data_IF_850368040582
#
_entry.id   IF_850368040582
#
_cell.length_a   1.000
_cell.length_b   1.000
_cell.length_c   1.000
_cell.angle_alpha   90.00
_cell.angle_beta   90.00
_cell.angle_gamma   90.00
#
_symmetry.space_group_name_H-M   'P 1'
#
loop_
_entity.id
_entity.type
_entity.pdbx_description
1 polymer ?
#
# COMPACT_ATOMS: atom_id res chain seq x y z
N UNK A 1 -46.58 22.15 -48.07
CA UNK A 1 -47.59 20.80 -47.35
C UNK A 1 -46.37 19.58 -47.59
N UNK A 2 -46.09 18.89 -46.68
CA UNK A 2 -45.38 18.40 -46.51
C UNK A 2 -43.88 18.11 -45.54
N UNK A 3 -44.15 18.88 -44.08
CA UNK A 3 -43.25 18.83 -42.88
C UNK A 3 -43.57 18.58 -42.13
N UNK A 4 -44.74 18.77 -41.61
CA UNK A 4 -45.71 18.59 -40.68
C UNK A 4 -46.06 17.17 -40.07
N UNK A 5 -46.16 16.00 -41.29
CA UNK A 5 -47.24 14.19 -40.93
C UNK A 5 -45.65 14.11 -40.42
N UNK A 6 -44.36 14.06 -40.81
CA UNK A 6 -42.98 13.48 -40.31
C UNK A 6 -42.96 13.09 -39.36
N UNK A 7 -43.04 14.40 -38.24
CA UNK A 7 -42.89 14.41 -36.66
C UNK A 7 -43.92 14.11 -35.89
N UNK A 8 -45.51 14.14 -36.83
CA UNK A 8 -46.41 13.40 -35.89
C UNK A 8 -46.02 11.92 -35.59
N UNK A 9 -45.45 11.15 -36.92
CA UNK A 9 -45.50 9.93 -37.31
C UNK A 9 -44.21 9.05 -36.17
N UNK A 10 -43.16 10.07 -35.87
CA UNK A 10 -42.43 9.91 -35.15
C UNK A 10 -42.52 9.67 -33.26
N UNK A 11 -43.42 10.79 -33.18
CA UNK A 11 -44.00 10.46 -31.85
C UNK A 11 -44.72 9.61 -30.75
N UNK A 12 -45.77 9.27 -32.36
CA UNK A 12 -46.77 8.09 -32.01
C UNK A 12 -46.04 6.52 -32.00
N UNK A 13 -45.54 6.44 -32.79
CA UNK A 13 -44.41 4.99 -32.89
C UNK A 13 -43.26 4.84 -31.80
N UNK A 14 -42.80 6.40 -30.87
CA UNK A 14 -42.38 6.02 -29.14
C UNK A 14 -42.74 5.83 -28.35
N UNK A 15 -44.01 6.02 -28.38
CA UNK A 15 -45.52 5.69 -27.43
C UNK A 15 -45.74 4.08 -27.46
N UNK A 16 -46.05 3.76 -28.06
CA UNK A 16 -46.43 2.25 -28.50
C UNK A 16 -45.15 1.39 -28.59
N UNK A 17 -44.05 1.43 -28.43
CA UNK A 17 -43.22 1.01 -27.99
C UNK A 17 -42.84 0.81 -26.57
N UNK A 18 -42.62 1.73 -25.87
CA UNK A 18 -43.20 1.89 -24.45
C UNK A 18 -44.39 1.04 -23.49
N UNK A 19 -44.80 0.83 -24.21
CA UNK A 19 -46.24 0.28 -23.80
C UNK A 19 -46.15 -1.67 -23.84
N UNK A 20 -45.83 -1.77 -24.25
CA UNK A 20 -45.66 -3.73 -24.75
C UNK A 20 -44.09 -3.94 -24.38
N UNK A 21 -43.32 -2.97 -23.67
CA UNK A 21 -42.30 -3.67 -22.92
C UNK A 21 -41.65 -3.99 -21.51
N UNK A 22 -42.89 -3.61 -21.02
CA UNK A 22 -42.96 -4.40 -19.76
C UNK A 22 -43.62 -5.37 -19.19
N UNK A 23 -43.95 -6.36 -20.16
CA UNK A 23 -44.52 -7.43 -19.59
C UNK A 23 -43.93 -9.21 -19.95
N UNK A 24 -43.37 -9.67 -18.84
CA UNK A 24 -43.01 -10.62 -18.48
C UNK A 24 -41.48 -11.41 -19.20
N UNK A 25 -40.56 -11.40 -18.31
CA UNK A 25 -39.75 -12.56 -18.00
C UNK A 25 -40.13 -12.87 -16.83
N UNK A 26 -40.87 -13.70 -16.03
CA UNK A 26 -40.83 -15.05 -15.45
C UNK A 26 -39.39 -15.20 -14.73
N UNK A 27 -39.59 -15.53 -13.37
CA UNK A 27 -38.49 -15.88 -12.78
C UNK A 27 -38.00 -17.04 -13.11
N UNK A 28 -36.95 -17.33 -13.50
CA UNK A 28 -35.89 -18.60 -13.50
C UNK A 28 -35.40 -18.50 -11.47
N UNK A 29 -36.11 -19.13 -10.94
CA UNK A 29 -35.87 -20.19 -9.87
C UNK A 29 -35.00 -20.74 -9.82
N UNK A 30 -33.31 -20.40 -9.81
CA UNK A 30 -32.14 -21.38 -10.06
C UNK A 30 -32.20 -21.98 -8.63
N UNK A 31 -33.16 -22.96 -8.25
CA UNK A 31 -32.58 -24.24 -7.26
C UNK A 31 -30.90 -24.20 -7.04
N UNK A 32 -30.33 -24.17 -5.72
CA UNK A 32 -29.06 -24.86 -5.21
C UNK A 32 -29.08 -25.93 -5.40
N UNK A 33 -27.64 -26.38 -5.69
CA UNK A 33 -27.09 -27.21 -5.02
C UNK A 33 -25.69 -27.76 -6.37
N UNK A 34 -24.80 -28.02 -5.29
CA UNK A 34 -23.68 -28.63 -5.92
C UNK A 34 -22.94 -27.84 -6.90
N UNK A 35 -21.69 -26.89 -6.70
CA UNK A 35 -20.40 -27.00 -6.96
C UNK A 35 -19.59 -26.29 -5.92
N UNK A 36 -18.91 -27.32 -4.88
CA UNK A 36 -17.93 -27.11 -4.57
C UNK A 36 -17.05 -26.67 -5.10
N UNK A 37 -16.27 -25.21 -5.77
CA UNK A 37 -15.54 -25.06 -5.24
C UNK A 37 -15.34 -23.31 -4.60
N UNK A 38 -14.87 -23.10 -3.97
CA UNK A 38 -14.54 -21.84 -3.24
C UNK A 38 -13.60 -21.57 -4.71
N UNK A 39 -13.52 -20.66 -5.41
CA UNK A 39 -12.97 -20.25 -6.49
C UNK A 39 -12.00 -19.39 -5.28
N UNK A 40 -10.94 -19.78 -4.45
CA UNK A 40 -9.75 -19.02 -4.24
C UNK A 40 -9.04 -18.87 -5.25
N UNK A 41 -9.50 -17.69 -5.21
CA UNK A 41 -8.65 -16.53 -5.93
C UNK A 41 -8.32 -15.95 -5.17
N UNK A 42 -7.41 -16.00 -4.56
CA UNK A 42 -5.87 -15.55 -4.31
C UNK A 42 -5.63 -15.38 -5.35
N UNK A 43 -5.89 -14.13 -5.89
CA UNK A 43 -5.06 -13.73 -6.83
C UNK A 43 -4.11 -12.71 -5.25
N UNK A 44 -2.86 -13.53 -5.64
CA UNK A 44 -1.85 -13.39 -4.48
C UNK A 44 -1.48 -11.70 -5.20
N UNK A 45 -1.67 -10.92 -4.52
CA UNK A 45 -1.54 -9.64 -4.14
C UNK A 45 0.08 -9.46 -4.13
N UNK A 46 1.21 -9.78 -4.92
CA UNK A 46 2.24 -9.58 -4.47
C UNK A 46 2.48 -8.09 -3.55
N UNK A 47 2.56 -8.42 -2.19
CA UNK A 47 2.24 -7.56 -1.10
C UNK A 47 4.44 -6.38 -1.91
N UNK A 48 4.40 -5.55 -2.01
CA UNK A 48 5.74 -5.63 -2.43
C UNK A 48 6.17 -4.61 -1.22
N UNK A 49 6.85 -5.65 -0.81
CA UNK A 49 7.69 -4.95 0.75
C UNK A 49 8.62 -4.46 0.34
N UNK A 50 8.87 -3.27 1.14
CA UNK A 50 9.64 -2.34 1.21
C UNK A 50 10.90 -2.83 1.62
N UNK A 51 11.78 -2.43 0.67
CA UNK A 51 13.15 -2.64 0.82
C UNK A 51 14.35 -1.64 1.42
N UNK A 52 15.11 -1.90 2.28
CA UNK A 52 15.82 -1.49 2.67
C UNK A 52 16.85 -0.30 1.61
N UNK A 53 17.52 -1.21 1.26
CA UNK A 53 19.13 -0.83 0.41
C UNK A 53 18.33 -0.04 -0.85
N UNK A 54 17.53 -0.64 -1.27
CA UNK A 54 16.48 -0.26 -3.11
C UNK A 54 15.79 0.63 -2.46
N UNK A 55 15.28 1.06 -1.49
CA UNK A 55 13.73 2.06 -1.64
C UNK A 55 14.32 2.83 -0.79
N UNK A 56 14.52 2.96 0.00
CA UNK A 56 14.63 4.13 1.61
C UNK A 56 16.13 4.48 1.59
N UNK A 57 17.02 3.65 1.31
CA UNK A 57 18.60 4.04 1.33
C UNK A 57 18.92 5.35 0.11
N UNK A 58 18.57 5.03 -1.13
CA UNK A 58 18.49 6.28 -1.92
C UNK A 58 17.75 7.55 -1.32
N UNK A 59 17.09 7.41 -0.52
CA UNK A 59 16.16 8.62 0.01
C UNK A 59 17.17 8.99 1.30
N UNK A 60 17.48 8.17 1.99
CA UNK A 60 18.49 8.68 2.99
C UNK A 60 19.39 9.03 2.88
N UNK A 61 20.51 8.73 1.61
CA UNK A 61 21.59 9.19 1.43
C UNK A 61 21.68 10.39 0.69
N UNK A 62 20.33 10.65 -0.03
CA UNK A 62 20.28 11.48 -0.93
C UNK A 62 19.84 12.88 -0.16
N UNK A 63 18.79 12.87 0.58
CA UNK A 63 18.18 13.80 1.06
C UNK A 63 18.54 14.02 2.78
N UNK A 64 18.84 13.37 3.74
CA UNK A 64 19.15 13.49 5.19
C UNK A 64 20.83 12.93 5.17
N UNK A 65 21.67 12.03 4.79
CA UNK A 65 22.79 11.41 4.95
C UNK A 65 23.66 13.19 4.30
N UNK A 66 23.24 14.31 4.24
CA UNK A 66 24.53 15.53 3.88
C UNK A 66 25.48 16.22 4.83
N UNK A 67 26.22 16.51 4.27
CA UNK A 67 27.51 16.80 5.31
C UNK A 67 27.34 18.10 6.23
N UNK A 68 27.45 18.11 7.50
CA UNK A 68 26.90 18.23 9.01
C UNK A 68 25.07 18.21 8.62
N UNK A 69 24.39 17.27 7.88
CA UNK A 69 23.00 16.87 8.44
C UNK A 69 23.37 15.34 9.29
N UNK A 70 22.43 14.17 8.71
CA UNK A 70 22.51 13.00 9.12
C UNK A 70 23.53 12.26 9.01
N UNK A 71 25.10 12.73 9.35
CA UNK A 71 26.53 11.42 8.87
C UNK A 71 26.68 11.44 10.42
N UNK A 72 28.24 10.75 10.50
CA UNK A 72 28.22 10.29 11.90
C UNK A 72 28.85 11.44 12.38
N UNK A 73 28.53 12.54 12.31
CA UNK A 73 29.23 13.59 13.31
C UNK A 73 28.17 14.64 13.10
N UNK A 74 26.81 14.70 12.53
CA UNK A 74 25.43 14.89 12.83
C UNK A 74 24.75 15.57 13.87
N UNK A 75 23.87 16.36 13.41
CA UNK A 75 23.55 16.57 14.85
C UNK A 75 22.71 15.93 15.44
N UNK A 76 22.26 15.88 16.74
CA UNK A 76 21.68 14.60 17.34
C UNK A 76 22.74 13.36 17.54
N UNK A 77 23.98 12.96 16.87
CA UNK A 77 24.98 11.52 16.60
C UNK A 77 24.07 10.83 15.64
N UNK A 78 23.01 11.53 15.04
CA UNK A 78 22.04 10.43 13.93
C UNK A 78 22.81 10.26 12.65
N UNK A 79 22.89 8.91 12.05
CA UNK A 79 23.94 8.65 11.12
C UNK A 79 22.89 8.02 10.10
N UNK A 80 22.46 8.19 8.93
CA UNK A 80 21.58 7.70 7.97
C UNK A 80 21.87 7.07 6.63
N UNK A 81 23.59 6.78 7.07
CA UNK A 81 24.51 6.27 5.86
C UNK A 81 24.58 4.90 5.13
N UNK A 82 24.38 3.68 6.75
CA UNK A 82 24.13 2.81 6.29
C UNK A 82 22.75 1.76 7.47
N UNK A 83 22.17 0.83 6.69
CA UNK A 83 21.23 0.23 7.85
C UNK A 83 21.68 0.33 9.68
N UNK A 84 22.83 0.09 9.47
CA UNK A 84 23.62 -0.29 11.15
C UNK A 84 23.61 0.82 11.88
N UNK A 85 23.58 2.20 11.03
CA UNK A 85 23.99 3.38 11.38
C UNK A 85 22.45 4.13 11.76
N UNK A 86 21.82 3.50 10.44
CA UNK A 86 20.13 4.43 11.07
C UNK A 86 19.22 3.08 12.15
N UNK A 87 19.42 2.18 12.23
CA UNK A 87 18.69 1.54 13.37
C UNK A 87 19.66 1.64 14.51
N UNK A 88 20.39 2.01 14.71
CA UNK A 88 21.51 2.64 16.25
C UNK A 88 21.20 3.53 17.16
N UNK A 89 20.18 4.72 15.80
CA UNK A 89 19.44 5.82 16.34
C UNK A 89 20.78 6.64 16.47
N UNK A 90 20.74 7.72 17.48
CA UNK A 90 21.58 8.97 18.33
C UNK A 90 21.43 8.98 19.67
N UNK A 91 21.78 10.23 20.27
CA UNK A 91 21.99 10.69 21.15
C UNK A 91 20.47 10.62 22.21
N UNK A 92 19.76 10.72 21.44
CA UNK A 92 17.96 10.71 21.97
C UNK A 92 17.28 9.56 22.06
N UNK A 93 18.35 8.17 21.27
CA UNK A 93 17.59 7.20 21.44
C UNK A 93 17.23 7.21 19.86
N UNK A 94 16.71 5.91 19.14
CA UNK A 94 16.16 5.51 18.30
C UNK A 94 15.52 6.46 17.37
N UNK A 95 15.42 6.90 15.95
CA UNK A 95 15.03 7.63 15.10
C UNK A 95 13.65 6.64 14.77
N UNK A 96 13.42 5.30 14.79
CA UNK A 96 12.04 5.08 14.92
C UNK A 96 11.94 3.86 15.83
N UNK A 97 10.89 3.55 15.93
CA UNK A 97 10.27 2.44 16.73
C UNK A 97 10.04 1.32 15.04
N UNK A 98 10.24 -0.21 15.44
CA UNK A 98 10.05 -0.87 14.76
C UNK A 98 8.59 -1.65 14.95
N UNK A 99 8.13 -1.53 13.69
CA UNK A 99 6.26 -2.03 13.78
C UNK A 99 5.74 -0.94 14.08
N UNK A 100 5.57 0.48 14.65
CA UNK A 100 4.84 2.27 14.32
C UNK A 100 5.47 2.68 14.20
N UNK A 101 5.58 3.11 12.48
CA UNK A 101 5.98 3.91 12.38
C UNK A 101 4.55 5.16 12.60
N UNK A 102 3.84 5.09 13.12
CA UNK A 102 2.81 6.51 13.70
C UNK A 102 3.55 6.85 14.60
N UNK A 103 4.15 6.43 15.73
CA UNK A 103 4.93 7.19 16.63
C UNK A 103 6.51 6.97 16.91
N UNK A 104 6.99 7.04 15.43
CA UNK A 104 8.40 7.38 15.27
C UNK A 104 8.65 8.65 14.73
N UNK A 105 9.61 9.00 15.21
CA UNK A 105 10.35 10.67 15.35
C UNK A 105 10.68 10.63 13.70
N UNK A 106 11.58 10.13 12.90
CA UNK A 106 11.70 10.18 11.62
C UNK A 106 10.57 10.80 10.76
N UNK A 107 9.45 10.08 10.65
CA UNK A 107 8.13 9.49 10.30
C UNK A 107 7.17 11.01 10.55
N UNK A 108 7.30 11.78 11.76
CA UNK A 108 6.93 12.89 12.75
C UNK A 108 7.69 13.98 11.60
N UNK A 109 9.19 14.16 11.74
CA UNK A 109 9.88 14.98 11.16
C UNK A 109 9.57 15.37 9.58
N UNK A 110 9.31 14.00 8.59
CA UNK A 110 9.35 14.02 7.13
C UNK A 110 7.91 14.80 6.81
N UNK A 111 7.09 14.33 8.01
CA UNK A 111 5.86 14.34 7.40
C UNK A 111 5.48 16.38 7.56
N UNK A 112 5.62 16.43 9.10
CA UNK A 112 5.48 17.71 9.13
C UNK A 112 6.72 19.08 8.61
N UNK A 113 7.28 18.32 7.25
CA UNK A 113 8.14 18.84 7.03
C UNK A 113 9.56 19.61 7.19
N UNK A 114 9.99 19.90 8.38
CA UNK A 114 10.49 20.05 9.28
C UNK A 114 12.39 19.47 8.86
N UNK A 115 12.06 18.63 7.94
CA UNK A 115 13.03 17.47 7.52
C UNK A 115 12.62 17.35 6.07
N UNK A 116 13.53 17.57 5.12
CA UNK A 116 14.90 18.17 4.83
C UNK A 116 14.60 20.08 5.31
N UNK A 117 15.67 20.51 6.11
CA UNK A 117 15.48 21.77 6.62
C UNK A 117 15.97 22.69 5.45
N UNK A 118 14.60 23.27 5.37
CA UNK A 118 14.62 24.82 3.72
C UNK A 118 14.63 24.07 2.89
N UNK A 119 14.81 22.72 2.67
CA UNK A 119 14.67 21.50 1.36
C UNK A 119 13.34 21.52 1.18
N UNK A 120 13.10 21.09 -0.15
CA UNK A 120 11.42 20.49 -0.86
C UNK A 120 11.37 19.52 0.01
N UNK A 121 9.68 19.18 0.91
CA UNK A 121 10.13 18.31 1.41
C UNK A 121 9.69 17.20 0.50
N UNK A 122 10.24 15.26 1.49
CA UNK A 122 9.58 14.40 0.63
C UNK A 122 8.31 14.46 0.38
N UNK A 123 8.41 13.47 -0.76
CA UNK A 123 6.95 13.33 -1.74
C UNK A 123 6.64 12.22 -0.70
N UNK A 124 4.81 12.14 -0.93
CA UNK A 124 4.12 11.26 -0.30
C UNK A 124 4.55 10.02 -0.23
N UNK A 125 4.79 9.52 -1.06
CA UNK A 125 5.52 8.11 -2.09
C UNK A 125 6.52 7.76 -1.04
N UNK A 126 8.03 8.74 -1.17
CA UNK A 126 8.87 8.44 -0.59
C UNK A 126 8.13 8.45 0.64
N UNK A 127 7.49 9.02 1.56
CA UNK A 127 7.56 9.05 3.27
C UNK A 127 6.43 7.74 3.56
N UNK A 128 5.92 7.19 2.43
CA UNK A 128 5.24 5.99 2.03
C UNK A 128 5.91 4.35 2.37
N UNK A 129 7.21 5.27 1.92
CA UNK A 129 8.54 3.93 1.70
C UNK A 129 8.76 3.28 3.33
N UNK A 130 8.95 4.48 3.78
CA UNK A 130 9.51 4.84 5.40
C UNK A 130 8.84 4.14 6.32
N UNK A 131 7.11 4.56 6.05
CA UNK A 131 5.83 4.00 6.61
C UNK A 131 5.51 2.25 6.94
N UNK A 132 6.09 2.07 5.43
CA UNK A 132 5.70 0.74 4.84
C UNK A 132 7.06 -0.40 5.92
N UNK A 133 7.96 0.28 5.16
CA UNK A 133 9.55 -0.43 5.86
C UNK A 133 9.57 -0.47 7.49
N UNK A 134 9.21 0.69 7.82
CA UNK A 134 9.23 0.94 9.37
C UNK A 134 8.21 -0.53 9.97
N UNK A 135 6.81 -0.14 9.30
CA UNK A 135 6.27 -1.23 9.56
C UNK A 135 6.05 -2.52 9.51
N UNK A 136 6.85 -3.06 8.31
CA UNK A 136 7.84 -4.25 8.24
C UNK A 136 8.56 -4.70 9.34
N UNK A 137 8.58 -4.09 10.42
CA UNK A 137 9.39 -4.41 11.73
C UNK A 137 11.17 -4.07 11.34
N UNK A 138 10.98 -3.01 10.15
CA UNK A 138 12.23 -2.62 10.03
C UNK A 138 13.31 -3.42 8.87
N UNK A 139 13.07 -4.71 8.41
CA UNK A 139 14.01 -5.47 7.96
C UNK A 139 15.35 -5.22 7.44
N UNK A 140 16.37 -5.81 7.30
CA UNK A 140 16.97 -5.58 6.94
C UNK A 140 17.32 -6.55 5.80
N UNK A 141 17.21 -6.04 4.70
CA UNK A 141 17.50 -6.62 3.09
C UNK A 141 18.65 -7.71 2.99
N UNK A 142 18.06 -8.99 3.53
CA UNK A 142 18.66 -9.99 2.73
C UNK A 142 19.07 -9.92 1.27
N UNK A 143 20.47 -9.59 1.78
CA UNK A 143 21.17 -9.14 0.05
C UNK A 143 21.65 -10.85 -0.56
N UNK A 144 20.75 -11.69 -0.31
CA UNK A 144 20.57 -12.71 -1.18
C UNK A 144 20.01 -14.35 -0.63
N UNK A 145 18.57 -13.87 -0.53
CA UNK A 145 17.87 -15.62 -1.24
C UNK A 145 16.56 -15.18 -1.09
N UNK A 146 15.77 -15.68 -2.04
CA UNK A 146 14.83 -15.20 -2.39
C UNK A 146 13.24 -15.63 -1.47
N UNK A 147 12.59 -14.54 -1.53
CA UNK A 147 11.10 -14.83 -0.54
C UNK A 147 10.82 -15.63 0.34
N UNK A 148 10.75 -16.19 1.61
CA UNK A 148 9.66 -16.57 1.70
C UNK A 148 8.84 -16.38 3.37
N UNK A 149 8.29 -16.21 2.91
CA UNK A 149 6.91 -15.72 4.14
C UNK A 149 6.81 -16.56 5.39
N UNK A 150 7.09 -16.36 6.33
CA UNK A 150 6.89 -16.76 7.84
C UNK A 150 5.64 -17.17 8.14
N UNK A 151 4.68 -18.15 7.56
CA UNK A 151 3.83 -18.33 8.15
C UNK A 151 3.74 -19.52 8.53
N UNK A 152 4.29 -19.41 10.03
CA UNK A 152 4.20 -20.22 10.78
C UNK A 152 2.59 -20.69 11.67
N UNK A 153 1.97 -21.57 10.99
CA UNK A 153 0.68 -21.77 11.44
C UNK A 153 0.95 -23.52 12.55
N UNK A 154 1.41 -23.24 13.52
CA UNK A 154 1.56 -24.08 14.53
C UNK A 154 -0.06 -24.76 15.19
N UNK A 155 -0.68 -25.39 14.46
CA UNK A 155 -1.56 -26.83 14.71
C UNK A 155 -1.00 -27.52 15.41
N UNK A 156 -0.71 -27.80 16.72
CA UNK A 156 -0.14 -29.56 16.89
C UNK A 156 -1.94 -30.26 17.23
N UNK A 157 -2.45 -30.54 16.53
CA UNK A 157 -3.25 -31.97 16.29
C UNK A 157 -2.72 -32.42 17.26
N UNK A 158 -4.11 -32.53 18.46
CA UNK A 158 -4.38 -33.72 19.62
C UNK A 158 -4.77 -34.70 18.72
N UNK A 159 -3.87 -35.89 19.20
CA UNK A 159 -4.50 -37.23 18.85
C UNK A 159 -3.92 -38.11 19.86
N UNK A 160 -4.94 -38.64 20.37
CA UNK A 160 -5.19 -39.80 21.75
C UNK A 160 -4.40 -40.74 20.85
N UNK A 161 -3.90 -41.80 21.82
CA UNK A 161 -3.51 -43.39 21.97
C UNK A 161 -2.45 -43.70 22.52
#
# INVERSE_FOLDING_TARGET
MSTNIQRFLLLTMGLLFCVLGCTRDRGHIVMPDDILAPTDSHESVDVVEASFQHDLLPILTTRCALAGCHVADGPHGLDFRTYESFIAGGEHGPAFIPGNAEESQVVEEIVSGRMPPGGPPLSAAEIQLFVDWINQQAPQDDMGLHGHGHGENAHNEADDN
#
